data_IF_256001693873
#
_entry.id   IF_256001693873
#
_cell.length_a   1.000
_cell.length_b   1.000
_cell.length_c   1.000
_cell.angle_alpha   90.00
_cell.angle_beta   90.00
_cell.angle_gamma   90.00
#
_symmetry.space_group_name_H-M   'P 1'
#
loop_
_entity.id
_entity.type
_entity.pdbx_description
1 polymer ?
#
# COMPACT_ATOMS: atom_id res chain seq x y z
N UNK A 1 17.35 -29.53 -16.23
CA UNK A 1 16.29 -29.52 -15.29
C UNK A 1 15.55 -28.84 -14.29
N UNK A 2 16.22 -29.86 -13.18
CA UNK A 2 16.18 -28.92 -11.57
C UNK A 2 16.58 -27.02 -11.65
N UNK A 3 17.54 -27.27 -12.26
CA UNK A 3 17.74 -25.66 -11.97
C UNK A 3 17.57 -24.74 -13.01
N UNK A 4 16.75 -25.31 -14.37
CA UNK A 4 16.61 -24.44 -15.34
C UNK A 4 14.82 -24.60 -14.73
N UNK A 5 14.30 -25.19 -13.55
CA UNK A 5 12.66 -25.00 -13.47
C UNK A 5 12.67 -23.56 -12.66
N UNK A 6 13.86 -24.19 -11.07
CA UNK A 6 14.46 -22.79 -9.77
C UNK A 6 14.88 -21.14 -10.77
N UNK A 7 15.29 -21.48 -11.78
CA UNK A 7 15.16 -19.85 -12.59
C UNK A 7 14.22 -19.56 -12.83
N UNK A 8 13.56 -19.86 -13.82
CA UNK A 8 12.13 -19.73 -14.40
C UNK A 8 11.01 -19.25 -12.92
N UNK A 9 11.02 -20.55 -11.99
CA UNK A 9 9.98 -20.24 -11.05
C UNK A 9 10.34 -18.90 -10.08
N UNK A 10 11.99 -18.80 -10.07
CA UNK A 10 12.12 -17.25 -9.48
C UNK A 10 12.11 -15.99 -10.35
N UNK A 11 12.63 -16.23 -11.69
CA UNK A 11 11.95 -15.22 -12.43
C UNK A 11 10.14 -14.91 -12.25
N UNK A 12 9.35 -15.54 -12.70
CA UNK A 12 8.08 -15.53 -12.35
C UNK A 12 7.78 -14.91 -10.92
N UNK A 13 8.10 -15.38 -9.94
CA UNK A 13 7.82 -15.14 -9.12
C UNK A 13 8.14 -13.62 -8.81
N UNK A 14 9.57 -13.25 -8.79
CA UNK A 14 9.86 -11.87 -8.77
C UNK A 14 8.88 -10.71 -9.60
N UNK A 15 8.63 -11.69 -10.73
CA UNK A 15 7.19 -10.36 -11.05
C UNK A 15 5.92 -10.62 -10.69
N UNK A 16 5.90 -11.61 -9.87
CA UNK A 16 4.42 -12.03 -8.80
C UNK A 16 4.51 -10.96 -7.75
N UNK A 17 5.44 -11.06 -6.91
CA UNK A 17 5.65 -10.97 -5.52
C UNK A 17 4.95 -8.56 -5.23
N UNK A 18 5.61 -8.42 -6.33
CA UNK A 18 5.23 -6.91 -6.22
C UNK A 18 3.05 -6.53 -5.99
N UNK A 19 2.63 -7.77 -6.61
CA UNK A 19 1.26 -7.93 -6.81
C UNK A 19 0.61 -8.16 -4.86
N UNK A 20 1.53 -8.61 -4.24
CA UNK A 20 1.08 -9.22 -2.97
C UNK A 20 1.46 -8.48 -1.78
N UNK A 21 0.49 -8.12 -1.02
CA UNK A 21 1.05 -7.25 -0.03
C UNK A 21 2.05 -7.98 1.27
N UNK A 22 3.02 -7.19 1.37
CA UNK A 22 4.39 -7.55 2.06
C UNK A 22 3.91 -8.55 3.31
N UNK A 23 3.10 -7.73 4.44
CA UNK A 23 2.84 -9.08 5.40
C UNK A 23 2.22 -10.01 5.16
N UNK A 24 1.45 -10.15 4.25
CA UNK A 24 1.12 -11.77 3.40
C UNK A 24 2.27 -12.39 2.67
N UNK A 25 3.12 -11.81 2.24
CA UNK A 25 4.52 -12.65 2.21
C UNK A 25 5.21 -13.12 2.92
N UNK A 26 5.59 -12.36 4.42
CA UNK A 26 6.30 -12.66 5.12
C UNK A 26 5.97 -13.91 6.37
N UNK A 27 4.26 -13.78 6.10
CA UNK A 27 3.10 -15.00 6.83
C UNK A 27 3.11 -16.58 5.66
N UNK A 28 3.29 -16.31 4.33
CA UNK A 28 3.61 -17.58 3.79
C UNK A 28 4.79 -17.73 4.03
N UNK A 29 5.67 -17.18 3.94
CA UNK A 29 7.46 -17.75 3.95
C UNK A 29 7.46 -18.16 5.31
N UNK A 30 6.59 -18.05 6.58
CA UNK A 30 6.87 -18.46 8.48
C UNK A 30 5.97 -19.87 7.80
N UNK A 31 5.35 -20.67 7.30
CA UNK A 31 4.87 -21.20 6.80
C UNK A 31 3.26 -21.77 7.78
N UNK A 32 2.65 -20.45 8.20
CA UNK A 32 1.41 -20.64 8.77
C UNK A 32 0.73 -20.83 7.22
N UNK A 33 0.13 -22.24 6.93
CA UNK A 33 -0.88 -22.32 5.91
C UNK A 33 -2.03 -22.61 6.58
N UNK A 34 -2.57 -22.00 8.00
CA UNK A 34 -3.95 -22.06 8.45
C UNK A 34 -4.17 -19.90 7.77
N UNK A 35 -3.44 -19.37 7.19
CA UNK A 35 -3.49 -17.57 6.30
C UNK A 35 -4.95 -17.93 5.70
N UNK A 36 -5.10 -19.38 4.63
CA UNK A 36 -6.19 -19.33 3.71
C UNK A 36 -7.41 -19.84 4.65
N UNK A 37 -7.23 -20.54 5.94
CA UNK A 37 -8.49 -20.31 6.82
C UNK A 37 -8.98 -19.29 7.59
N UNK A 38 -7.93 -18.60 7.73
CA UNK A 38 -8.13 -17.32 8.73
C UNK A 38 -8.67 -16.24 8.20
N UNK A 39 -9.91 -15.76 8.15
CA UNK A 39 -10.56 -14.98 6.79
C UNK A 39 -10.61 -13.16 8.03
N UNK A 40 -10.27 -13.01 8.95
CA UNK A 40 -10.42 -12.31 9.75
C UNK A 40 -8.94 -12.58 10.88
N UNK A 41 -8.43 -11.27 10.73
CA UNK A 41 -7.07 -11.15 11.86
C UNK A 41 -7.16 -9.82 12.60
N UNK A 42 -7.43 -9.61 13.84
CA UNK A 42 -7.58 -8.30 14.45
C UNK A 42 -5.74 -8.13 14.69
N UNK A 43 -6.03 -6.86 13.95
CA UNK A 43 -4.51 -6.03 13.89
C UNK A 43 -4.07 -4.43 15.07
N UNK A 44 -3.01 -4.24 15.24
CA UNK A 44 -2.66 -2.63 15.95
C UNK A 44 -1.79 -2.60 14.86
N UNK A 45 -1.88 -0.89 14.62
CA UNK A 45 -0.90 -0.23 14.00
C UNK A 45 -1.25 1.02 13.83
N UNK A 46 -0.39 1.58 12.70
CA UNK A 46 -0.49 3.21 11.71
C UNK A 46 -1.38 2.42 10.87
N UNK A 47 -1.88 3.42 10.09
CA UNK A 47 -2.80 3.43 9.01
C UNK A 47 -2.49 4.08 8.25
N UNK A 48 -1.86 4.48 6.71
CA UNK A 48 -1.84 5.45 5.93
C UNK A 48 -2.85 5.71 4.94
N UNK A 49 -3.49 6.53 4.65
CA UNK A 49 -4.34 7.03 3.21
C UNK A 49 -3.43 8.40 2.69
N UNK A 50 -3.08 7.63 1.31
CA UNK A 50 -2.62 9.28 0.85
C UNK A 50 -3.29 9.34 -0.61
N UNK A 51 -3.24 10.27 -0.96
CA UNK A 51 -4.71 10.81 -2.34
C UNK A 51 -3.69 12.02 -3.01
N UNK A 52 -3.79 11.55 -4.62
CA UNK A 52 -3.23 12.50 -5.55
C UNK A 52 -3.99 13.93 -5.39
N UNK A 53 -3.93 14.89 -5.46
CA UNK A 53 -4.09 16.25 -5.33
C UNK A 53 -4.47 16.42 -6.98
N UNK A 54 -5.96 16.61 -7.20
CA UNK A 54 -6.36 16.83 -8.88
C UNK A 54 -5.61 16.10 -9.67
N UNK A 55 -5.57 14.46 -9.86
CA UNK A 55 -4.97 13.51 -10.29
C UNK A 55 -5.96 13.61 -11.92
N UNK A 56 -6.78 13.76 -11.91
CA UNK A 56 -7.56 13.20 -13.11
C UNK A 56 -6.77 14.88 -14.31
N UNK A 57 -6.99 15.98 -13.97
CA UNK A 57 -6.36 16.84 -14.73
C UNK A 57 -4.74 16.77 -14.61
N UNK A 58 -4.26 16.17 -13.71
CA UNK A 58 -2.58 15.80 -13.44
C UNK A 58 -2.51 14.79 -14.77
N UNK A 59 -3.27 13.64 -15.08
CA UNK A 59 -3.40 13.05 -16.00
C UNK A 59 -3.24 13.56 -17.24
N UNK A 60 -4.74 14.09 -17.80
CA UNK A 60 -4.39 14.93 -18.64
C UNK A 60 -3.23 15.95 -19.00
N UNK A 61 -2.79 16.59 -18.33
CA UNK A 61 -1.89 16.88 -18.60
C UNK A 61 -0.41 16.29 -19.45
N UNK A 62 -0.14 15.24 -19.04
CA UNK A 62 0.66 14.31 -19.45
C UNK A 62 0.02 13.83 -20.77
N UNK A 63 -1.18 13.72 -21.60
CA UNK A 63 -1.66 13.05 -22.61
C UNK A 63 -1.36 13.93 -23.59
N UNK A 64 -0.61 15.28 -23.87
CA UNK A 64 -0.61 16.05 -24.57
C UNK A 64 -0.36 15.20 -26.13
N UNK A 65 -0.40 14.45 -26.70
CA UNK A 65 0.17 14.03 -27.90
C UNK A 65 -0.30 12.24 -28.17
N UNK A 66 -1.41 12.14 -28.90
CA UNK A 66 -1.73 10.90 -29.31
C UNK A 66 -1.30 9.60 -28.60
N UNK A 67 -1.20 8.30 -29.27
CA UNK A 67 -0.75 7.06 -28.41
C UNK A 67 0.33 7.01 -27.05
N UNK A 68 1.64 8.22 -27.51
CA UNK A 68 2.53 8.58 -27.09
C UNK A 68 2.42 8.23 -25.09
N UNK A 69 0.87 9.57 -25.50
CA UNK A 69 0.66 10.14 -23.69
C UNK A 69 0.01 8.92 -22.91
N UNK A 70 -0.44 7.81 -23.26
CA UNK A 70 -0.50 7.13 -22.19
C UNK A 70 0.78 5.96 -21.72
N UNK A 71 1.88 5.98 -22.42
CA UNK A 71 3.17 5.30 -21.79
C UNK A 71 3.58 6.11 -21.17
N UNK A 72 3.72 7.40 -21.08
CA UNK A 72 4.26 8.81 -21.02
C UNK A 72 3.29 8.38 -19.24
N UNK A 73 2.03 8.05 -19.28
CA UNK A 73 1.46 8.57 -18.18
C UNK A 73 2.22 7.26 -17.21
N UNK A 74 1.53 5.81 -17.73
CA UNK A 74 1.81 4.40 -17.26
C UNK A 74 3.86 4.79 -16.21
N UNK A 75 4.51 5.38 -17.43
CA UNK A 75 5.63 5.82 -16.63
C UNK A 75 6.06 6.53 -15.52
N UNK A 76 5.42 8.01 -15.73
CA UNK A 76 5.37 8.34 -15.17
C UNK A 76 4.69 8.31 -13.51
N UNK A 77 3.86 7.81 -13.40
CA UNK A 77 2.86 6.99 -12.53
C UNK A 77 3.23 5.77 -11.66
N UNK A 78 4.34 5.15 -12.70
CA UNK A 78 5.58 4.03 -12.17
C UNK A 78 6.15 4.55 -11.12
N UNK A 79 6.90 5.68 -11.62
CA UNK A 79 8.02 7.05 -11.37
C UNK A 79 7.52 7.32 -10.04
N UNK A 80 6.75 7.83 -9.76
CA UNK A 80 5.65 8.06 -8.16
C UNK A 80 5.69 7.25 -7.46
N UNK A 81 4.97 6.02 -7.68
CA UNK A 81 4.29 4.84 -6.82
C UNK A 81 6.12 4.32 -6.51
N UNK A 82 7.28 4.37 -7.11
CA UNK A 82 8.08 3.95 -6.94
C UNK A 82 8.89 4.79 -5.83
N UNK A 83 8.50 6.57 -5.83
CA UNK A 83 9.40 7.15 -4.56
C UNK A 83 8.35 7.30 -3.03
N UNK A 84 7.16 6.44 -3.33
CA UNK A 84 6.22 6.12 -1.94
C UNK A 84 6.67 4.91 -1.71
N UNK A 85 6.27 4.12 -2.37
CA UNK A 85 5.95 2.23 -2.28
C UNK A 85 7.58 2.27 -1.11
N UNK A 86 8.79 2.29 -2.14
CA UNK A 86 10.23 2.47 -1.20
C UNK A 86 10.21 2.50 0.23
N UNK A 87 9.80 3.55 0.73
CA UNK A 87 10.22 4.12 2.11
C UNK A 87 9.39 3.76 2.86
N UNK A 88 8.35 3.13 2.49
CA UNK A 88 6.83 2.61 3.00
C UNK A 88 7.38 1.00 3.05
N UNK A 89 7.83 0.35 2.13
CA UNK A 89 8.71 -1.03 2.48
C UNK A 89 9.79 -1.21 3.08
N UNK A 90 10.80 -0.53 3.10
CA UNK A 90 12.01 0.30 3.86
C UNK A 90 11.42 -0.34 5.48
N UNK A 91 10.64 0.63 5.82
CA UNK A 91 10.31 0.25 7.08
C UNK A 91 9.35 -0.38 7.89
N UNK A 92 8.68 -1.80 6.57
CA UNK A 92 7.82 -2.54 7.03
C UNK A 92 6.69 -2.28 6.78
N UNK A 93 6.23 -0.86 6.21
CA UNK A 93 4.90 -1.03 5.98
C UNK A 93 4.14 -1.96 4.48
N UNK A 94 2.94 -1.97 4.52
CA UNK A 94 1.98 -2.81 3.51
C UNK A 94 1.35 -2.21 2.80
N UNK A 95 1.51 -1.98 1.74
CA UNK A 95 0.32 -1.67 0.51
C UNK A 95 -0.43 -2.54 0.64
N UNK A 96 -2.10 -2.37 0.88
CA UNK A 96 -2.79 -2.90 1.09
C UNK A 96 -3.66 -2.96 -0.12
N UNK A 97 -4.12 -1.75 -0.86
CA UNK A 97 -4.54 -1.29 -1.48
C UNK A 97 -4.44 -0.16 -2.47
N UNK A 98 -4.65 -0.39 -3.85
CA UNK A 98 -4.50 1.07 -4.84
C UNK A 98 -5.98 1.42 -4.96
N UNK A 99 -6.52 1.91 -5.17
CA UNK A 99 -8.07 2.96 -5.28
C UNK A 99 -8.42 3.75 -5.82
N UNK A 100 -7.73 3.60 -7.47
CA UNK A 100 -7.56 4.59 -8.27
C UNK A 100 -6.10 4.98 -8.19
N UNK A 101 -5.77 6.61 -7.62
CA UNK A 101 -4.80 7.26 -7.68
C UNK A 101 -4.70 7.33 -5.90
N UNK A 102 -5.75 7.11 -4.91
CA UNK A 102 -5.28 6.99 -3.46
C UNK A 102 -4.97 5.57 -3.07
N UNK A 103 -3.55 5.38 -1.93
CA UNK A 103 -3.27 4.58 -1.52
C UNK A 103 -3.62 4.13 -0.34
N UNK A 104 -3.92 2.73 0.49
CA UNK A 104 -4.32 2.51 1.60
C UNK A 104 -2.86 1.49 2.16
N UNK A 105 -2.18 2.43 3.58
CA UNK A 105 -0.77 1.47 3.99
C UNK A 105 -1.21 1.17 5.36
N UNK A 106 -0.38 0.23 5.62
CA UNK A 106 -0.96 0.16 7.23
C UNK A 106 0.41 -0.98 7.71
N UNK A 107 1.14 -0.55 8.99
CA UNK A 107 2.41 -0.41 9.35
C UNK A 107 1.58 -1.26 11.04
N UNK A 108 2.24 -2.43 10.31
CA UNK A 108 1.48 -3.64 11.70
C UNK A 108 2.41 -3.20 12.84
N UNK A 109 2.44 -3.35 14.05
CA UNK A 109 2.60 -2.87 15.25
C UNK A 109 3.40 -4.32 15.70
N UNK A 110 4.45 -4.42 15.77
CA UNK A 110 5.42 -5.88 15.93
C UNK A 110 5.11 -6.17 17.16
N UNK A 111 5.15 -7.21 17.84
CA UNK A 111 5.03 -7.52 19.36
C UNK A 111 6.65 -7.14 20.49
N UNK A 112 7.40 -6.85 20.01
CA UNK A 112 7.82 -6.22 21.18
C UNK A 112 8.07 -5.03 20.63
N UNK A 113 7.32 -3.98 19.89
CA UNK A 113 6.89 -2.73 19.45
C UNK A 113 6.42 -2.01 20.37
N UNK A 114 6.63 -0.68 20.70
CA UNK A 114 5.42 0.19 21.56
C UNK A 114 4.60 1.07 20.37
N UNK A 115 3.32 1.42 20.88
CA UNK A 115 3.04 2.28 19.80
C UNK A 115 3.78 3.37 19.09
N UNK A 116 4.50 4.04 19.95
CA UNK A 116 5.18 5.16 19.74
C UNK A 116 6.35 4.76 18.78
N UNK A 117 6.92 4.14 18.83
CA UNK A 117 8.09 3.10 17.23
C UNK A 117 7.28 2.90 16.55
N UNK A 118 5.94 2.36 16.45
CA UNK A 118 5.41 1.73 15.53
C UNK A 118 4.99 3.10 14.37
N UNK A 119 4.10 4.28 15.63
CA UNK A 119 4.13 5.83 14.32
C UNK A 119 5.12 6.17 13.82
N UNK A 120 6.38 6.27 14.49
CA UNK A 120 7.14 6.60 13.97
C UNK A 120 8.09 5.99 12.95
N UNK A 121 7.75 4.28 12.58
CA UNK A 121 8.34 3.98 11.26
C UNK A 121 7.19 4.33 10.48
N UNK A 122 5.93 4.59 10.72
CA UNK A 122 5.27 5.30 9.28
C UNK A 122 5.26 6.74 9.15
N UNK A 123 5.39 7.10 10.29
CA UNK A 123 6.04 9.03 9.91
C UNK A 123 7.18 9.13 9.09
N UNK A 124 7.93 8.49 10.01
CA UNK A 124 9.36 8.46 9.05
C UNK A 124 9.52 8.30 7.34
N UNK A 125 8.41 6.97 6.56
CA UNK A 125 8.27 6.70 5.27
C UNK A 125 7.88 7.54 5.16
N UNK A 126 7.15 8.50 5.55
CA UNK A 126 6.19 9.48 5.19
C UNK A 126 6.93 10.79 4.86
N UNK A 127 8.13 11.03 5.85
CA UNK A 127 8.86 12.28 5.56
C UNK A 127 9.65 12.23 4.90
N UNK A 128 10.24 10.12 4.38
CA UNK A 128 11.20 10.31 3.32
C UNK A 128 10.68 10.03 1.82
N UNK A 129 9.18 9.88 1.62
CA UNK A 129 8.38 10.05 0.78
C UNK A 129 7.96 11.83 0.13
N UNK A 130 8.08 12.95 1.30
CA UNK A 130 8.03 13.84 0.98
C UNK A 130 9.63 14.56 0.55
N UNK A 131 10.32 14.16 0.91
CA UNK A 131 11.57 14.10 0.46
C UNK A 131 11.82 14.13 -0.86
N UNK A 132 11.70 12.74 -1.34
CA UNK A 132 11.70 12.11 -2.52
C UNK A 132 10.27 12.47 -4.09
N UNK A 133 9.70 12.94 -3.39
CA UNK A 133 8.34 13.75 -4.12
C UNK A 133 8.85 15.16 -4.35
N UNK A 134 9.86 15.81 -3.56
CA UNK A 134 9.95 16.94 -3.88
C UNK A 134 11.29 16.96 -4.77
N UNK A 135 12.19 16.05 -4.56
CA UNK A 135 13.37 15.49 -5.72
C UNK A 135 12.76 15.53 -7.65
N UNK A 136 11.62 14.46 -7.44
CA UNK A 136 10.83 14.37 -8.21
C UNK A 136 10.26 15.06 -9.24
N UNK A 137 9.50 15.74 -8.13
CA UNK A 137 8.72 17.27 -8.83
C UNK A 137 9.65 18.41 -9.34
N UNK A 138 11.44 18.58 -9.13
CA UNK A 138 12.13 18.90 -9.37
C UNK A 138 12.33 18.94 -11.42
N UNK A 139 12.27 17.08 -11.55
CA UNK A 139 12.29 17.28 -13.16
C UNK A 139 11.30 17.05 -13.83
N UNK A 140 9.85 16.63 -12.70
CA UNK A 140 8.70 16.67 -13.53
C UNK A 140 7.80 17.91 -13.94
N UNK A 141 7.94 19.24 -13.29
CA UNK A 141 7.75 20.63 -13.26
C UNK A 141 8.28 21.39 -14.59
N UNK A 142 9.14 21.06 -14.67
CA UNK A 142 9.54 21.13 -16.59
C UNK A 142 9.30 20.40 -17.41
N UNK A 143 9.06 19.74 -17.07
CA UNK A 143 8.53 18.31 -18.38
C UNK A 143 6.98 19.02 -19.05
N UNK A 144 6.04 19.01 -17.53
CA UNK A 144 4.49 18.55 -17.17
C UNK A 144 3.87 20.74 -17.64
N UNK A 145 4.74 21.47 -16.70
CA UNK A 145 4.37 22.39 -15.90
C UNK A 145 3.20 22.41 -15.24
N UNK A 146 3.91 21.67 -14.05
CA UNK A 146 2.41 21.02 -12.86
C UNK A 146 3.74 20.18 -11.98
N UNK A 147 3.54 20.20 -10.79
CA UNK A 147 4.03 19.52 -9.67
C UNK A 147 2.69 18.23 -9.14
N UNK A 148 3.34 17.08 -8.70
CA UNK A 148 2.69 15.99 -7.87
C UNK A 148 1.89 16.90 -6.76
N UNK A 149 1.20 16.81 -6.20
CA UNK A 149 0.86 17.45 -5.02
C UNK A 149 -0.19 16.03 -4.20
N UNK A 150 0.11 15.84 -2.91
CA UNK A 150 -0.27 15.03 -2.16
C UNK A 150 -1.03 15.17 -0.88
N UNK A 151 -1.92 14.03 -0.50
CA UNK A 151 -2.74 14.31 0.91
C UNK A 151 -2.23 13.35 1.65
N UNK A 152 -2.08 13.24 2.87
CA UNK A 152 -2.13 11.99 3.90
C UNK A 152 -2.52 12.62 4.74
N UNK A 153 -3.24 11.20 5.37
CA UNK A 153 -3.93 11.13 6.46
C UNK A 153 -3.62 10.00 7.27
N UNK A 154 -3.17 10.00 8.39
CA UNK A 154 -2.38 9.03 9.33
C UNK A 154 -3.58 8.89 11.08
N UNK A 155 -3.70 7.25 11.24
CA UNK A 155 -4.37 7.28 12.10
C UNK A 155 -3.51 6.14 12.94
N UNK A 156 -3.93 5.82 14.28
CA UNK A 156 -3.58 4.81 14.87
C UNK A 156 -4.56 3.88 15.74
N UNK A 157 -4.62 2.69 15.51
CA UNK A 157 -5.44 1.62 16.67
C UNK A 157 -5.49 0.66 16.38
N UNK A 158 -6.48 -0.31 16.66
CA UNK A 158 -7.05 -1.84 15.94
C UNK A 158 -7.99 -1.43 14.54
N UNK A 159 -7.24 -2.34 14.10
CA UNK A 159 -7.88 -2.93 12.76
C UNK A 159 -8.21 -4.07 11.94
N UNK A 160 -8.83 -4.46 11.42
CA UNK A 160 -8.57 -5.87 10.65
C UNK A 160 -8.21 -6.25 9.34
N UNK A 161 -7.69 -7.10 9.56
CA UNK A 161 -7.56 -7.84 7.95
C UNK A 161 -8.36 -9.07 7.42
N UNK A 162 -8.96 -8.31 6.65
CA UNK A 162 -9.70 -9.39 6.16
C UNK A 162 -9.26 -10.41 4.66
N UNK A 163 -8.90 -11.40 5.01
CA UNK A 163 -8.78 -12.14 3.31
C UNK A 163 -10.15 -12.78 2.60
N UNK A 164 -10.13 -12.04 1.33
CA UNK A 164 -11.70 -11.87 0.63
C UNK A 164 -11.17 -12.96 -0.61
N UNK A 165 -11.88 -13.93 -0.80
CA UNK A 165 -11.18 -14.50 -2.32
C UNK A 165 -11.67 -16.03 -2.40
N UNK A 166 -11.41 -16.48 -3.51
CA UNK A 166 -10.93 -18.23 -3.67
C UNK A 166 -9.53 -18.98 -4.37
N UNK A 167 -9.59 -20.09 -4.04
CA UNK A 167 -8.26 -20.67 -5.18
C UNK A 167 -9.18 -20.56 -6.57
N UNK A 168 -10.17 -20.34 -6.70
CA UNK A 168 -10.68 -20.47 -8.56
C UNK A 168 -10.36 -18.99 -8.77
N UNK A 169 -10.49 -17.91 -8.29
CA UNK A 169 -10.37 -16.38 -8.58
C UNK A 169 -9.47 -15.63 -8.29
N UNK A 170 -9.02 -15.76 -7.06
CA UNK A 170 -7.81 -14.75 -6.00
C UNK A 170 -8.29 -14.56 -4.73
N UNK A 171 -7.25 -14.76 -4.09
CA UNK A 171 -7.46 -14.09 -2.64
C UNK A 171 -6.48 -12.89 -2.57
N UNK A 172 -7.68 -11.43 -1.91
CA UNK A 172 -7.24 -10.53 -1.77
C UNK A 172 -7.52 -9.86 -0.61
N UNK A 173 -6.43 -9.21 0.53
CA UNK A 173 -6.13 -8.73 1.51
C UNK A 173 -6.96 -7.73 1.41
N UNK A 174 -8.06 -7.57 2.46
CA UNK A 174 -8.78 -6.13 2.69
C UNK A 174 -8.26 -5.36 4.01
N UNK A 175 -8.35 -4.55 4.27
CA UNK A 175 -7.96 -3.52 5.54
C UNK A 175 -9.20 -2.81 5.59
N UNK A 176 -9.94 -2.92 7.36
CA UNK A 176 -11.17 -2.07 7.36
C UNK A 176 -10.59 -1.35 9.28
N UNK A 177 -11.88 -0.64 9.76
CA UNK A 177 -12.13 -0.57 11.03
C UNK A 177 -11.86 0.79 11.29
N UNK A 178 -11.87 1.31 13.03
CA UNK A 178 -11.99 2.78 12.89
C UNK A 178 -10.51 3.37 12.64
N UNK A 179 -9.59 2.81 12.86
CA UNK A 179 -8.04 3.14 12.19
C UNK A 179 -8.16 3.56 10.78
N UNK A 180 -9.02 2.57 9.86
CA UNK A 180 -8.67 3.14 8.40
C UNK A 180 -9.74 4.22 8.35
N UNK A 181 -10.61 3.97 8.84
CA UNK A 181 -11.92 5.02 8.51
C UNK A 181 -11.44 6.77 9.02
N UNK A 182 -10.43 6.63 10.19
CA UNK A 182 -9.80 8.04 10.64
C UNK A 182 -8.99 8.22 10.07
N UNK A 183 -7.84 7.33 9.51
CA UNK A 183 -7.08 7.81 8.39
C UNK A 183 -7.49 8.88 7.23
N UNK A 184 -8.53 8.37 6.76
CA UNK A 184 -9.09 8.63 5.32
C UNK A 184 -10.26 9.99 6.16
N UNK A 185 -10.67 10.11 7.08
CA UNK A 185 -10.50 11.40 7.70
C UNK A 185 -9.84 12.21 7.89
N UNK A 186 -8.67 12.14 8.07
CA UNK A 186 -7.22 12.55 8.40
C UNK A 186 -7.05 13.45 6.66
N UNK A 187 -6.82 12.25 5.87
CA UNK A 187 -6.68 12.57 4.95
C UNK A 187 -7.70 13.71 4.46
N UNK A 188 -8.96 13.40 4.37
CA UNK A 188 -9.85 14.50 3.76
C UNK A 188 -9.97 15.98 4.16
N UNK A 189 -9.28 16.07 5.66
CA UNK A 189 -8.86 17.56 5.99
C UNK A 189 -7.86 18.16 5.92
N UNK A 190 -6.75 17.04 5.03
CA UNK A 190 -5.54 17.94 4.74
C UNK A 190 -5.43 18.74 4.06
N UNK A 191 -4.46 19.35 3.75
CA UNK A 191 -4.37 20.48 2.90
C UNK A 191 -3.40 19.86 1.78
N UNK A 192 -3.13 20.06 0.50
CA UNK A 192 -2.07 19.77 -0.11
C UNK A 192 -0.89 19.68 -0.22
N UNK A 193 0.24 18.94 0.08
CA UNK A 193 1.60 18.86 0.19
C UNK A 193 1.41 18.85 1.84
N UNK A 194 0.66 18.52 2.85
CA UNK A 194 0.47 18.05 4.22
C UNK A 194 0.01 16.90 4.56
N UNK A 195 0.83 16.34 5.93
CA UNK A 195 0.73 15.35 6.67
C UNK A 195 -0.61 15.36 7.85
N UNK A 196 -1.76 14.95 7.67
CA UNK A 196 -2.65 15.42 8.82
C UNK A 196 -2.90 13.81 9.61
N UNK A 197 -2.84 13.95 10.74
CA UNK A 197 -2.51 13.29 11.95
C UNK A 197 -4.36 12.95 12.65
N UNK A 198 -4.73 11.72 13.06
CA UNK A 198 -5.96 11.69 14.01
C UNK A 198 -5.26 11.45 15.05
N UNK A 199 -6.35 12.14 16.49
CA UNK A 199 -6.19 12.45 17.82
C UNK A 199 -5.42 11.00 18.13
N UNK A 200 -6.01 9.74 17.73
CA UNK A 200 -5.17 8.80 18.19
C UNK A 200 -3.70 8.59 18.24
N UNK A 201 -3.40 9.57 17.73
CA UNK A 201 -1.43 9.58 17.46
C UNK A 201 -1.28 10.71 18.76
N UNK A 202 -1.96 11.01 19.35
CA UNK A 202 -1.54 12.59 19.75
C UNK A 202 -0.70 12.57 21.47
N UNK A 203 -1.41 11.43 21.58
CA UNK A 203 -0.54 10.66 22.51
C UNK A 203 0.74 10.47 22.51
N UNK A 204 1.85 11.01 21.78
CA UNK A 204 2.98 11.62 21.53
C UNK A 204 3.19 12.92 21.96
N UNK A 205 3.61 12.59 23.51
CA UNK A 205 4.48 14.57 23.68
C UNK A 205 5.08 15.25 23.04
N UNK A 206 5.82 14.89 22.00
CA UNK A 206 7.01 15.06 21.05
C UNK A 206 6.27 15.16 19.39
N UNK A 207 5.16 15.41 19.01
CA UNK A 207 4.60 15.48 17.38
C UNK A 207 4.52 16.96 17.62
N UNK A 208 5.64 18.03 17.10
CA UNK A 208 4.89 19.35 16.81
C UNK A 208 3.63 19.50 15.86
N UNK A 209 2.50 19.35 15.84
CA UNK A 209 1.52 19.45 15.24
C UNK A 209 0.23 20.55 15.76
N UNK A 210 -0.20 21.37 14.88
CA UNK A 210 -1.36 22.04 14.64
C UNK A 210 -2.44 21.42 14.56
N UNK A 211 -3.48 21.84 15.74
CA UNK A 211 -4.96 21.55 15.61
C UNK A 211 -5.66 22.30 14.71
N UNK A 212 -5.87 21.46 13.63
CA UNK A 212 -7.07 21.81 12.42
C UNK A 212 -8.72 21.72 13.10
N UNK A 213 -8.92 20.80 13.58
CA UNK A 213 -10.09 20.42 13.73
C UNK A 213 -10.41 19.56 15.08
N UNK A 214 -11.78 19.12 15.50
CA UNK A 214 -11.80 18.64 16.82
C UNK A 214 -10.60 17.59 16.82
N UNK A 215 -10.31 16.67 15.67
CA UNK A 215 -9.74 15.52 16.11
C UNK A 215 -8.81 15.55 15.14
N UNK A 216 -8.27 16.17 14.32
CA UNK A 216 -7.24 16.64 13.31
C UNK A 216 -6.33 17.33 13.36
N UNK A 217 -5.31 16.91 13.25
CA UNK A 217 -3.77 17.73 13.38
C UNK A 217 -2.75 18.13 12.15
N UNK A 218 -2.74 18.53 11.96
CA UNK A 218 -1.51 18.66 11.39
C UNK A 218 0.22 19.05 11.66
N UNK A 219 0.84 18.03 10.75
CA UNK A 219 2.40 18.02 11.27
C UNK A 219 2.80 19.27 10.46
N UNK A 220 3.88 20.20 11.65
CA UNK A 220 4.19 21.44 10.95
C UNK A 220 5.98 21.18 10.62
N UNK A 221 6.35 20.10 10.85
CA UNK A 221 7.62 19.57 10.06
C UNK A 221 7.47 18.33 9.86
N UNK A 222 8.82 18.10 8.86
CA UNK A 222 8.86 16.52 8.23
C UNK A 222 9.82 15.41 9.50
N UNK A 223 8.69 14.78 10.50
CA UNK A 223 9.42 14.38 11.08
C UNK A 223 10.60 13.03 10.93
N UNK A 224 11.34 13.27 11.19
CA UNK A 224 12.30 11.95 10.90
C UNK A 224 13.00 11.44 11.95
N UNK A 225 12.89 10.47 12.41
CA UNK A 225 13.57 9.33 13.47
C UNK A 225 14.08 8.02 12.17
N UNK A 226 15.33 7.92 12.53
CA UNK A 226 15.89 6.78 12.15
C UNK A 226 15.54 5.65 13.20
N UNK A 227 14.58 4.61 12.41
CA UNK A 227 14.55 3.70 12.73
C UNK A 227 14.85 2.46 12.20
N UNK A 228 15.32 1.52 13.04
CA UNK A 228 16.22 0.41 12.20
C UNK A 228 15.15 -0.56 12.01
N UNK A 229 14.55 -1.10 11.07
CA UNK A 229 13.69 -2.13 10.52
C UNK A 229 14.43 -3.31 9.64
N UNK A 230 15.31 -4.31 10.64
CA UNK A 230 15.83 -5.64 9.58
C UNK A 230 14.44 -6.19 9.52
N UNK A 231 13.50 -6.51 8.90
CA UNK A 231 12.64 -7.56 8.01
C UNK A 231 12.94 -7.13 6.52
N UNK A 232 14.01 -7.85 5.99
CA UNK A 232 13.61 -8.30 4.55
C UNK A 232 13.54 -10.07 3.98
N UNK A 233 12.55 -10.04 3.34
CA UNK A 233 12.13 -11.35 2.63
C UNK A 233 13.08 -11.66 1.46
N UNK A 234 13.62 -12.73 1.88
CA UNK A 234 15.20 -12.71 1.03
C UNK A 234 14.44 -13.71 -0.28
N UNK A 235 13.45 -13.62 -1.34
CA UNK A 235 12.66 -14.07 -2.33
C UNK A 235 13.72 -15.70 -2.60
N UNK A 236 14.71 -15.38 -3.24
CA UNK A 236 15.47 -16.68 -3.88
C UNK A 236 15.15 -17.65 -2.51
N UNK A 237 15.73 -17.39 -0.75
CA UNK A 237 15.47 -18.15 -0.24
C UNK A 237 14.14 -18.91 0.16
N UNK A 238 12.74 -18.19 0.20
CA UNK A 238 11.56 -18.61 -0.22
C UNK A 238 11.03 -19.59 -0.56
N UNK A 239 12.07 -20.04 -2.05
CA UNK A 239 11.29 -21.05 -2.92
C UNK A 239 12.06 -22.26 -2.18
N UNK A 240 13.17 -22.24 -1.59
CA UNK A 240 12.98 -23.71 -0.31
C UNK A 240 12.04 -24.27 -0.28
N UNK A 241 11.03 -23.52 -0.02
CA UNK A 241 9.21 -23.93 0.33
C UNK A 241 8.97 -24.30 -0.89
N UNK A 242 8.55 -25.65 -1.37
CA UNK A 242 7.89 -25.36 -2.43
C UNK A 242 6.91 -25.40 -2.31
N UNK A 243 6.07 -25.34 -1.60
CA UNK A 243 4.18 -24.94 -1.64
C UNK A 243 4.45 -23.26 -1.47
N UNK A 244 5.76 -22.56 -1.21
CA UNK A 244 5.59 -20.66 -1.56
C UNK A 244 5.13 -20.36 -2.72
N UNK A 245 6.07 -20.67 -3.86
CA UNK A 245 5.42 -20.33 -5.26
C UNK A 245 4.17 -20.76 -5.29
N UNK A 246 3.29 -21.73 -5.04
CA UNK A 246 1.63 -22.00 -5.25
C UNK A 246 1.06 -21.39 -4.82
N UNK A 247 1.13 -20.71 -3.24
CA UNK A 247 0.79 -20.03 -2.25
C UNK A 247 0.35 -18.35 -2.33
N UNK A 248 1.44 -18.14 -3.38
CA UNK A 248 1.51 -16.84 -3.79
C UNK A 248 1.19 -16.36 -4.93
N UNK A 249 0.91 -17.38 -5.93
CA UNK A 249 -0.30 -17.47 -7.24
C UNK A 249 -1.58 -17.48 -6.87
N UNK A 250 -1.85 -17.62 -5.53
CA UNK A 250 -3.60 -17.72 -5.41
C UNK A 250 -3.54 -16.19 -4.90
N UNK A 251 -3.00 -15.04 -4.79
CA UNK A 251 -2.96 -14.23 -4.95
C UNK A 251 -3.22 -12.94 -6.08
N UNK A 252 -2.79 -13.68 -6.84
CA UNK A 252 -2.84 -12.79 -8.26
C UNK A 252 -3.90 -13.60 -9.41
N UNK A 253 -4.61 -12.52 -9.57
CA UNK A 253 -5.93 -12.38 -10.66
C UNK A 253 -5.18 -13.67 -12.03
N UNK A 254 -6.10 -14.48 -12.54
CA UNK A 254 -5.71 -15.30 -13.26
C UNK A 254 -5.10 -14.54 -14.52
N UNK A 255 -5.82 -13.69 -14.90
CA UNK A 255 -5.51 -12.91 -16.39
C UNK A 255 -4.09 -12.26 -16.50
N UNK A 256 -4.10 -11.71 -14.84
CA UNK A 256 -3.17 -11.31 -14.86
C UNK A 256 -1.48 -12.10 -14.70
N UNK A 257 -1.88 -13.43 -14.04
CA UNK A 257 -0.70 -14.34 -13.71
C UNK A 257 -0.43 -15.23 -14.94
N UNK A 258 -1.37 -15.58 -16.22
CA UNK A 258 -1.71 -15.98 -17.31
C UNK A 258 -0.16 -14.70 -18.39
N UNK A 259 -0.86 -13.01 -18.50
CA UNK A 259 0.30 -12.54 -18.58
C UNK A 259 1.67 -12.34 -18.59
N UNK A 260 1.99 -12.87 -16.68
CA UNK A 260 3.26 -12.61 -16.39
C UNK A 260 3.58 -13.94 -16.47
N UNK A 261 3.09 -15.24 -16.69
CA UNK A 261 3.71 -16.50 -17.28
C UNK A 261 4.27 -16.66 -18.94
N UNK A 262 3.31 -15.99 -19.43
CA UNK A 262 3.77 -16.01 -20.53
C UNK A 262 4.67 -14.90 -21.56
N UNK A 263 5.59 -14.05 -20.72
CA UNK A 263 6.46 -13.20 -20.94
C UNK A 263 5.98 -11.96 -22.09
N UNK A 264 4.81 -12.22 -22.71
CA UNK A 264 4.21 -11.26 -23.24
C UNK A 264 4.23 -9.63 -22.58
N UNK A 265 4.99 -9.07 -23.08
CA UNK A 265 5.16 -7.68 -23.46
C UNK A 265 4.74 -6.65 -22.73
N UNK A 266 5.14 -6.37 -21.37
CA UNK A 266 5.23 -5.07 -20.95
C UNK A 266 3.63 -4.85 -20.57
N UNK A 267 2.33 -5.28 -19.77
CA UNK A 267 1.43 -4.81 -19.40
C UNK A 267 0.64 -3.71 -19.69
N UNK A 268 0.46 -3.85 -20.99
CA UNK A 268 0.17 -2.50 -21.87
C UNK A 268 -1.12 -1.70 -21.58
N UNK A 269 -0.29 -0.64 -21.67
CA UNK A 269 -1.59 0.15 -21.10
C UNK A 269 -2.51 0.72 -22.50
N UNK A 270 -3.73 -0.05 -22.24
CA UNK A 270 -4.74 -0.03 -23.03
C UNK A 270 -5.98 0.98 -22.54
N UNK A 271 -6.14 1.82 -23.69
CA UNK A 271 -7.02 2.84 -23.58
C UNK A 271 -8.14 1.69 -24.77
N UNK A 272 -9.16 1.86 -23.73
CA UNK A 272 -11.02 0.69 -24.21
C UNK A 272 -11.52 1.19 -23.54
N UNK A 273 -12.88 0.94 -24.30
CA UNK A 273 -14.41 1.31 -23.58
C UNK A 273 -14.58 -0.13 -22.54
N UNK A 274 -14.84 0.44 -21.72
CA UNK A 274 -15.59 -0.40 -20.61
C UNK A 274 -16.72 0.06 -19.58
N UNK A 275 -17.97 -0.94 -19.39
CA UNK A 275 -18.66 -0.84 -18.20
C UNK A 275 -18.31 -1.13 -17.02
N UNK A 276 -18.23 0.05 -16.32
CA UNK A 276 -18.23 0.16 -14.75
C UNK A 276 -19.53 0.27 -14.00
N UNK A 277 -19.57 -1.11 -13.29
CA UNK A 277 -20.21 -1.33 -12.23
C UNK A 277 -19.76 -1.38 -10.77
N UNK A 278 -20.04 0.01 -10.24
CA UNK A 278 -20.02 0.61 -8.76
C UNK A 278 -20.56 -0.17 -8.10
N UNK A 279 -20.69 -1.17 -6.75
CA UNK A 279 -21.76 -1.47 -6.25
C UNK A 279 -20.72 -1.13 -4.17
N UNK A 280 -21.49 -0.23 -3.81
CA UNK A 280 -21.73 -0.35 -2.50
C UNK A 280 -22.45 -0.65 -1.37
N UNK A 281 -21.73 -1.38 -0.94
CA UNK A 281 -22.57 -2.42 0.49
C UNK A 281 -22.44 -1.49 1.87
N UNK A 282 -23.65 -1.47 2.51
CA UNK A 282 -23.83 -0.67 3.60
C UNK A 282 -24.42 -1.65 4.83
N UNK A 283 -24.19 -1.12 6.17
CA UNK A 283 -24.72 -2.07 7.01
C UNK A 283 -23.58 -2.63 7.67
N UNK A 284 -21.97 -2.99 7.15
CA UNK A 284 -21.29 -3.88 7.39
C UNK A 284 -20.68 -2.98 9.07
N UNK A 285 -20.58 -3.62 9.74
CA UNK A 285 -20.41 -2.81 11.02
C UNK A 285 -19.14 -3.81 12.13
N UNK A 286 -17.91 -3.70 11.58
CA UNK A 286 -16.80 -3.91 11.55
C UNK A 286 -16.80 -4.07 13.18
N UNK A 287 -17.07 -3.42 14.26
CA UNK A 287 -16.69 -3.05 15.51
C UNK A 287 -17.95 -4.10 16.36
N UNK A 288 -18.41 -5.15 16.22
CA UNK A 288 -19.44 -5.50 16.11
C UNK A 288 -19.37 -7.05 16.10
N UNK A 289 -18.27 -7.21 15.03
CA UNK A 289 -17.32 -8.40 14.82
C UNK A 289 -16.69 -9.19 15.85
N UNK A 290 -17.25 -9.90 16.84
CA UNK A 290 -16.85 -10.26 18.08
C UNK A 290 -15.88 -11.46 17.93
N UNK A 291 -14.63 -10.84 18.84
CA UNK A 291 -13.76 -12.32 18.94
C UNK A 291 -13.74 -13.59 19.52
N UNK A 292 -15.52 -14.21 19.48
CA UNK A 292 -15.72 -15.06 19.38
C UNK A 292 -16.88 -15.74 18.76
N UNK A 293 -16.98 -15.16 17.09
CA UNK A 293 -17.57 -15.80 15.90
C UNK A 293 -16.74 -16.45 14.70
N UNK A 294 -15.43 -16.29 15.32
CA UNK A 294 -14.39 -17.02 13.95
C UNK A 294 -13.54 -17.95 14.58
N UNK A 295 -13.83 -18.30 15.38
CA UNK A 295 -12.90 -19.74 16.40
C UNK A 295 -13.58 -21.14 15.77
#
# INVERSE_FOLDING_TARGET
>A
MIEESFERDLECLLNIVPYIPFNILNKLNTSEYDIFNRQLEVMEGTIIFVDIVQFVPLVFSCIKDGNQGVEDVNTILSEYYTQLINPIRQLGGTVYQFAGDSILVGFNKLANESSLENINRALSSMSEFFMNLELFNRDFMPKFNRVIEVRVGISFGFYYQILIGSKEFSYSSVITGDAVRQAVVAESNSDPDTISVHSSILNIKELDATKKSSEIYTLKETYFESVDYDVFLNIPQCLENPEFFNMCSMFINPGVYQRVLTGYEILTAEHREVTSLLLKFDGINYNQIGMEEFY
#
